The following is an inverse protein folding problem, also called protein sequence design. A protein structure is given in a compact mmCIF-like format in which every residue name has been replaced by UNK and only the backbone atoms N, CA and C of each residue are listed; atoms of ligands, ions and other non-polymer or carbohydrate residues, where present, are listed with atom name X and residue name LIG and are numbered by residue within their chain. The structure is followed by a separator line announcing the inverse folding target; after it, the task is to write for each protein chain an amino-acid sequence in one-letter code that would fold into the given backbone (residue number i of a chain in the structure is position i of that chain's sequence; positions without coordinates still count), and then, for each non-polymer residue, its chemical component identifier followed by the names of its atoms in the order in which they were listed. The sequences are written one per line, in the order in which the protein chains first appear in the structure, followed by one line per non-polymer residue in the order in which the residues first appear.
data_IF_121810551138
#
_entry.id   IF_121810551138
#
_cell.length_a   1.000
_cell.length_b   1.000
_cell.length_c   1.000
_cell.angle_alpha   90.00
_cell.angle_beta   90.00
_cell.angle_gamma   90.00
#
_symmetry.space_group_name_H-M   'P 1'
#
loop_
_entity.id
_entity.type
_entity.pdbx_description
1 polymer ?
#
# COMPACT_ATOMS: atom_id res chain seq x y z
N UNK A 1 -6.49 -29.25 -2.35
CA UNK A 1 -5.67 -29.88 -1.35
C UNK A 1 -6.13 -28.78 -0.18
N UNK A 2 -7.11 -29.22 1.19
CA UNK A 2 -7.61 -28.70 2.16
C UNK A 2 -6.54 -27.93 3.10
N UNK A 3 -5.57 -27.02 2.97
CA UNK A 3 -5.11 -26.17 4.02
C UNK A 3 -5.68 -25.47 5.07
N UNK A 4 -6.68 -25.46 5.22
CA UNK A 4 -7.69 -24.88 5.96
C UNK A 4 -7.77 -26.05 6.95
N UNK A 5 -8.85 -27.04 6.86
CA UNK A 5 -8.10 -28.21 7.64
C UNK A 5 -7.56 -28.79 7.74
N UNK A 6 -6.10 -28.52 7.56
CA UNK A 6 -5.02 -28.85 7.91
C UNK A 6 -4.31 -27.95 8.74
N UNK A 7 -4.22 -26.43 8.70
CA UNK A 7 -4.01 -25.76 9.78
C UNK A 7 -5.14 -26.01 10.85
N UNK A 8 -6.60 -26.67 10.90
CA UNK A 8 -7.33 -26.38 11.89
C UNK A 8 -6.87 -27.70 12.96
N UNK A 9 -6.38 -29.26 12.04
CA UNK A 9 -6.10 -30.57 12.67
C UNK A 9 -5.00 -29.93 13.21
N UNK A 10 -3.78 -29.22 13.02
CA UNK A 10 -2.49 -28.65 13.94
C UNK A 10 -2.55 -27.98 14.61
N UNK A 11 -3.58 -26.76 14.56
CA UNK A 11 -3.84 -26.16 15.31
C UNK A 11 -3.26 -26.61 16.92
N UNK A 12 -4.02 -27.37 17.21
CA UNK A 12 -3.48 -27.75 18.91
C UNK A 12 -2.40 -27.99 19.48
N UNK A 13 -1.86 -28.55 18.20
CA UNK A 13 0.05 -28.56 18.70
C UNK A 13 1.07 -27.67 18.49
N UNK A 14 0.10 -26.71 18.38
CA UNK A 14 1.28 -24.95 18.23
C UNK A 14 0.31 -24.29 19.38
N UNK A 15 1.34 -23.51 20.08
CA UNK A 15 0.81 -22.51 20.44
C UNK A 15 0.46 -21.60 19.75
N UNK A 16 1.08 -21.04 18.87
CA UNK A 16 0.97 -20.02 17.96
C UNK A 16 0.01 -20.15 16.83
N UNK A 17 -0.73 -19.57 16.30
CA UNK A 17 -1.85 -19.21 15.64
C UNK A 17 -1.73 -19.90 14.36
N UNK A 18 -1.89 -20.59 13.58
CA UNK A 18 -2.03 -21.15 12.03
C UNK A 18 -2.68 -20.36 11.47
N UNK A 19 -2.14 -19.66 10.25
CA UNK A 19 -2.98 -18.76 9.52
C UNK A 19 -2.28 -19.80 7.96
N UNK A 20 -3.61 -20.24 7.50
CA UNK A 20 -3.57 -21.09 6.22
C UNK A 20 -3.63 -20.14 4.86
N UNK A 21 -2.44 -19.86 4.28
CA UNK A 21 -2.46 -18.96 2.71
C UNK A 21 -2.84 -19.85 1.85
N UNK A 22 -3.56 -19.71 1.47
CA UNK A 22 -3.76 -20.42 -0.37
C UNK A 22 -3.44 -19.74 -1.53
N UNK A 23 -2.35 -19.68 -2.51
CA UNK A 23 -1.82 -19.37 -3.61
C UNK A 23 -2.13 -19.81 -4.90
N UNK A 24 -3.21 -18.57 -5.43
CA UNK A 24 -4.04 -19.93 -6.47
C UNK A 24 -2.46 -20.12 -7.90
N UNK A 25 -1.51 -19.22 -7.23
CA UNK A 25 -0.20 -19.36 -8.54
C UNK A 25 -0.09 -20.78 -8.12
N UNK A 26 -0.10 -21.43 -7.13
CA UNK A 26 0.58 -23.37 -6.91
C UNK A 26 -0.73 -23.73 -7.49
N UNK A 27 -1.96 -23.96 -7.50
CA UNK A 27 -2.77 -24.72 -8.00
C UNK A 27 -3.08 -24.88 -9.36
N UNK A 28 -2.19 -24.19 -9.72
CA UNK A 28 -2.55 -24.08 -11.58
C UNK A 28 -1.38 -25.00 -12.45
N UNK A 29 -0.28 -25.19 -11.31
CA UNK A 29 0.63 -26.23 -12.25
C UNK A 29 0.04 -27.44 -12.38
N UNK A 30 -0.13 -27.31 -13.60
CA UNK A 30 -0.36 -28.07 -14.64
C UNK A 30 1.14 -29.31 -14.73
N UNK A 31 1.29 -30.35 -14.02
CA UNK A 31 2.44 -30.84 -14.13
C UNK A 31 3.40 -31.29 -15.86
N UNK A 32 1.77 -31.19 -16.53
CA UNK A 32 2.24 -32.01 -18.01
C UNK A 32 2.99 -30.48 -19.33
N UNK A 33 2.90 -29.29 -18.68
CA UNK A 33 3.39 -28.44 -19.77
C UNK A 33 3.67 -27.23 -18.76
N UNK A 34 5.31 -27.18 -18.51
CA UNK A 34 5.99 -26.02 -18.45
C UNK A 34 5.66 -24.47 -18.21
N UNK A 35 6.25 -23.88 -17.30
CA UNK A 35 6.42 -22.43 -17.01
C UNK A 35 5.61 -21.39 -18.05
N UNK A 36 5.52 -21.48 -19.13
CA UNK A 36 4.60 -20.96 -20.61
C UNK A 36 3.14 -20.39 -20.21
N UNK A 37 2.80 -21.94 -19.95
CA UNK A 37 1.45 -22.32 -20.02
C UNK A 37 0.13 -21.33 -18.71
N UNK A 38 1.53 -21.41 -17.96
CA UNK A 38 0.75 -20.76 -16.53
C UNK A 38 0.90 -19.30 -16.58
N UNK A 39 1.92 -18.86 -17.66
CA UNK A 39 2.22 -17.57 -17.31
C UNK A 39 0.91 -16.73 -18.75
N UNK A 40 0.74 -17.51 -19.77
CA UNK A 40 -0.87 -17.23 -20.59
C UNK A 40 -2.06 -16.86 -19.83
N UNK A 41 -2.58 -17.60 -19.18
CA UNK A 41 -3.56 -18.18 -18.45
C UNK A 41 -3.47 -16.91 -17.52
N UNK A 42 -2.79 -17.14 -16.43
CA UNK A 42 -2.92 -16.47 -15.76
C UNK A 42 -2.75 -14.82 -15.50
N UNK A 43 -2.57 -14.63 -17.12
CA UNK A 43 -2.39 -13.17 -17.68
C UNK A 43 -3.52 -13.01 -18.26
N UNK A 44 -4.39 -14.26 -19.18
CA UNK A 44 -5.34 -13.58 -19.12
C UNK A 44 -7.05 -13.51 -18.91
N UNK A 45 -6.71 -14.15 -17.82
CA UNK A 45 -7.90 -14.18 -16.55
C UNK A 45 -7.62 -12.96 -15.20
N UNK A 46 -6.10 -12.63 -15.56
CA UNK A 46 -6.58 -11.20 -14.60
C UNK A 46 -6.58 -9.86 -15.87
N UNK A 47 -6.36 -10.19 -16.78
CA UNK A 47 -6.54 -8.97 -18.14
C UNK A 47 -8.37 -8.52 -18.30
N UNK A 48 -9.09 -9.71 -17.64
CA UNK A 48 -10.18 -9.41 -17.66
C UNK A 48 -10.40 -8.68 -16.57
N UNK A 49 -10.65 -8.50 -15.05
CA UNK A 49 -10.34 -7.94 -13.74
C UNK A 49 -9.68 -6.96 -13.44
N UNK A 50 -8.44 -6.91 -14.07
CA UNK A 50 -7.30 -5.59 -13.50
C UNK A 50 -6.58 -5.28 -14.34
N UNK A 51 -5.60 -4.06 -14.97
CA UNK A 51 -5.07 -3.28 -15.38
C UNK A 51 -3.61 -4.02 -15.41
N UNK A 52 -2.98 -4.07 -16.43
CA UNK A 52 -1.96 -5.01 -17.18
C UNK A 52 -0.57 -4.87 -15.55
N UNK A 53 -0.62 -4.22 -14.44
CA UNK A 53 0.58 -3.92 -13.58
C UNK A 53 0.75 -5.23 -12.87
N UNK A 54 -0.28 -6.36 -12.96
CA UNK A 54 -0.80 -7.15 -11.63
C UNK A 54 -0.15 -8.52 -11.40
N UNK A 55 1.27 -8.78 -12.57
CA UNK A 55 1.37 -9.95 -12.88
C UNK A 55 2.67 -10.58 -12.59
N UNK A 56 3.56 -9.66 -11.85
CA UNK A 56 4.45 -10.04 -11.01
C UNK A 56 4.84 -9.72 -9.37
N UNK A 57 5.74 -10.25 -8.97
CA UNK A 57 5.80 -10.75 -8.00
C UNK A 57 4.91 -10.47 -6.52
N UNK A 58 3.51 -10.10 -6.59
CA UNK A 58 2.79 -9.64 -6.10
C UNK A 58 1.59 -10.67 -5.40
N UNK A 59 1.44 -11.35 -6.04
CA UNK A 59 0.57 -12.44 -5.98
C UNK A 59 0.00 -12.91 -4.41
N UNK A 60 1.69 -13.73 -4.07
CA UNK A 60 1.88 -14.35 -2.71
C UNK A 60 1.51 -13.07 -1.73
N UNK A 61 2.03 -12.10 -1.84
CA UNK A 61 1.48 -10.73 -0.85
C UNK A 61 -0.05 -10.33 -0.93
N UNK A 62 -0.43 -10.16 -1.64
CA UNK A 62 -1.87 -10.14 -1.94
C UNK A 62 -2.60 -11.44 -1.13
N UNK A 63 -2.59 -12.40 -1.08
CA UNK A 63 -2.74 -13.64 -0.30
C UNK A 63 -2.72 -13.67 1.14
N UNK A 64 -1.21 -13.19 1.66
CA UNK A 64 -1.22 -12.99 2.55
C UNK A 64 -1.63 -11.93 3.46
N UNK A 65 -2.02 -10.53 2.50
CA UNK A 65 -2.57 -9.48 3.29
C UNK A 65 -3.97 -9.86 3.84
N UNK A 66 -4.74 -10.70 2.27
CA UNK A 66 -6.39 -11.08 2.83
C UNK A 66 -5.89 -11.33 3.78
N UNK A 67 -5.41 -13.00 4.08
CA UNK A 67 -4.99 -13.92 5.54
C UNK A 67 -5.11 -13.10 6.36
N UNK A 68 -4.26 -12.00 6.59
CA UNK A 68 -4.23 -11.31 7.47
C UNK A 68 -5.76 -10.43 7.72
N UNK A 69 -6.21 -9.59 7.35
CA UNK A 69 -7.38 -8.85 7.38
C UNK A 69 -8.16 -10.47 8.02
N UNK A 70 -8.60 -11.15 7.34
CA UNK A 70 -9.29 -11.75 7.86
C UNK A 70 -9.26 -13.06 9.01
N UNK A 71 -7.98 -13.39 9.27
CA UNK A 71 -7.58 -14.12 10.67
C UNK A 71 -6.87 -13.49 11.08
N UNK A 72 -6.07 -12.43 11.60
CA UNK A 72 -5.18 -11.79 12.23
C UNK A 72 -5.77 -10.31 13.00
N UNK A 73 -6.14 -9.71 12.09
CA UNK A 73 -6.61 -8.25 12.33
C UNK A 73 -8.10 -7.97 13.22
N UNK A 74 -8.28 -7.70 14.15
CA UNK A 74 -8.89 -7.14 14.80
C UNK A 74 -9.92 -6.07 15.38
N UNK A 75 -11.27 -5.83 15.40
CA UNK A 75 -11.81 -4.71 15.47
C UNK A 75 -11.25 -3.52 16.12
N UNK A 76 -11.08 -1.69 15.92
CA UNK A 76 -10.25 -1.19 16.54
C UNK A 76 -11.28 -0.37 16.98
N UNK A 77 -11.41 0.44 17.80
CA UNK A 77 -12.02 2.22 17.84
C UNK A 77 -11.08 2.88 16.91
N UNK A 78 -11.43 3.29 15.73
CA UNK A 78 -10.66 4.59 14.87
C UNK A 78 -10.57 5.51 15.49
N UNK A 79 -9.11 6.19 14.92
CA UNK A 79 -8.22 7.03 15.39
C UNK A 79 -8.32 7.85 14.39
N UNK A 80 -9.01 9.38 14.44
CA UNK A 80 -8.78 10.19 13.95
C UNK A 80 -7.61 10.54 13.11
N UNK A 81 -7.54 11.31 11.91
CA UNK A 81 -6.33 11.52 11.20
C UNK A 81 -5.36 10.45 11.35
N UNK A 82 -5.51 9.32 11.14
CA UNK A 82 -4.49 8.40 11.13
C UNK A 82 -4.59 7.32 9.76
N UNK A 83 -3.68 6.77 9.07
CA UNK A 83 -3.79 5.92 8.01
C UNK A 83 -2.65 4.40 8.31
N UNK A 84 -3.14 3.69 7.19
CA UNK A 84 -2.07 2.87 7.63
C UNK A 84 -1.32 2.89 5.64
N UNK A 85 -0.27 2.53 5.27
CA UNK A 85 0.78 2.75 4.08
C UNK A 85 0.92 1.32 3.59
N UNK A 86 0.88 0.95 2.70
CA UNK A 86 1.28 0.01 1.82
C UNK A 86 2.39 -0.22 1.55
N UNK A 87 3.57 -0.99 2.13
CA UNK A 87 5.17 -0.87 1.96
C UNK A 87 5.46 -1.15 0.59
N UNK A 88 4.93 -2.49 0.21
CA UNK A 88 5.29 -3.15 -1.30
C UNK A 88 5.32 -2.52 -2.09
N UNK A 89 4.42 -1.04 -2.43
CA UNK A 89 4.91 -0.44 -3.83
C UNK A 89 5.29 0.12 -4.08
N UNK A 90 6.53 0.59 -3.57
CA UNK A 90 7.22 2.10 -3.59
C UNK A 90 8.42 1.86 -4.38
N UNK A 91 8.67 0.41 -4.80
CA UNK A 91 9.74 0.44 -5.87
C UNK A 91 10.99 0.42 -4.93
N UNK A 92 11.51 0.82 -5.79
CA UNK A 92 13.41 1.12 -5.78
C UNK A 92 13.65 2.22 -5.00
N UNK A 93 14.62 2.27 -3.81
CA UNK A 93 14.60 3.17 -2.49
C UNK A 93 13.02 3.40 -1.62
N UNK A 94 12.24 2.34 -1.66
CA UNK A 94 11.08 2.65 -1.06
C UNK A 94 11.20 2.87 0.79
N UNK A 95 11.96 2.76 1.04
CA UNK A 95 12.57 3.19 2.38
C UNK A 95 12.32 5.06 2.73
N UNK A 96 12.99 5.40 1.92
CA UNK A 96 13.57 6.94 1.53
C UNK A 96 11.80 7.24 1.26
N UNK A 97 11.63 6.93 0.58
CA UNK A 97 10.10 7.33 0.48
C UNK A 97 9.26 7.18 1.15
N UNK A 98 8.84 6.28 1.59
CA UNK A 98 7.90 6.03 3.13
C UNK A 98 8.59 6.94 4.03
N UNK A 99 9.90 7.18 4.42
CA UNK A 99 10.04 8.14 5.33
C UNK A 99 9.56 9.54 4.81
N UNK A 100 9.73 10.19 3.91
CA UNK A 100 9.40 11.45 3.38
C UNK A 100 7.88 11.55 3.34
N UNK A 101 7.21 10.43 3.02
CA UNK A 101 6.07 10.76 2.80
C UNK A 101 5.50 10.52 4.73
N UNK A 102 5.88 10.15 5.33
CA UNK A 102 5.52 9.97 6.85
C UNK A 102 6.08 11.28 7.32
N UNK A 103 7.40 12.21 7.24
CA UNK A 103 6.99 13.25 7.51
C UNK A 103 6.39 14.15 7.09
N UNK A 104 6.12 14.31 6.14
CA UNK A 104 4.92 15.20 5.76
C UNK A 104 3.46 14.96 6.15
N UNK A 105 3.44 14.28 6.02
CA UNK A 105 1.91 13.37 6.93
C UNK A 105 1.93 13.94 8.31
N UNK A 106 3.05 13.30 9.24
CA UNK A 106 3.37 14.24 10.30
C UNK A 106 3.03 16.12 10.25
N UNK A 107 3.50 16.28 9.59
CA UNK A 107 3.85 17.84 9.55
C UNK A 107 1.77 18.72 9.52
N UNK A 108 1.20 17.29 8.48
CA UNK A 108 -0.14 18.02 8.24
C UNK A 108 -1.08 16.97 9.26
N UNK A 109 -0.52 16.88 11.08
CA UNK A 109 -0.94 16.41 11.95
C UNK A 109 -1.48 14.88 11.60
N UNK A 110 -1.30 14.20 10.46
CA UNK A 110 -1.28 12.78 9.86
C UNK A 110 -1.08 12.34 10.91
N UNK A 111 -1.27 11.14 11.71
CA UNK A 111 -0.01 9.71 12.30
C UNK A 111 -0.12 8.73 10.90
N UNK A 112 0.94 7.90 11.28
CA UNK A 112 1.24 6.50 10.15
C UNK A 112 0.54 5.57 11.69
N UNK A 113 -0.23 4.99 11.33
CA UNK A 113 -0.79 3.85 11.85
C UNK A 113 0.31 2.32 11.91
N UNK A 114 0.41 2.35 10.53
CA UNK A 114 0.90 0.91 10.45
C UNK A 114 1.61 1.15 9.04
N UNK A 115 2.50 0.32 8.72
CA UNK A 115 3.37 0.23 7.21
C UNK A 115 2.98 -1.64 7.04
N UNK A 116 1.93 -1.57 6.20
CA UNK A 116 1.46 -3.34 6.09
C UNK A 116 1.96 -3.03 4.76
N UNK A 117 2.81 -4.60 4.31
CA UNK A 117 3.08 -5.37 5.57
C UNK A 117 3.91 -5.63 6.63
N UNK A 118 4.55 -4.83 6.55
CA UNK A 118 6.24 -4.88 7.21
C UNK A 118 6.76 -4.22 8.86
N UNK A 119 4.60 -4.16 9.53
CA UNK A 119 4.77 -3.85 10.66
C UNK A 119 5.22 -5.46 11.98
N UNK A 120 4.99 -5.22 12.87
CA UNK A 120 5.16 -6.57 13.78
C UNK A 120 3.52 -6.92 13.84
N UNK A 121 3.27 -8.32 14.34
CA UNK A 121 2.15 -9.15 14.08
C UNK A 121 1.23 -8.19 15.12
N UNK A 122 1.49 -7.22 16.60
CA UNK A 122 0.64 -6.89 17.15
C UNK A 122 0.15 -5.21 16.42
N UNK A 123 1.05 -4.58 15.82
CA UNK A 123 0.34 -3.48 14.66
C UNK A 123 -0.51 -3.88 13.83
N UNK A 124 -0.18 -4.92 13.62
CA UNK A 124 -0.99 -5.57 11.93
C UNK A 124 -2.89 -6.05 12.42
N UNK A 125 -2.68 -6.62 13.82
CA UNK A 125 -3.73 -6.96 14.31
C UNK A 125 -4.41 -5.45 14.70
N UNK A 126 -3.77 -4.44 14.94
CA UNK A 126 -4.40 -3.16 15.22
C UNK A 126 -4.53 -2.17 14.19
N UNK A 127 -4.53 -2.70 12.75
CA UNK A 127 -4.19 -2.03 11.57
C UNK A 127 -5.96 -1.45 11.43
N UNK A 128 -7.07 -1.90 11.67
CA UNK A 128 -8.30 -1.40 11.57
C UNK A 128 -8.50 -0.30 12.31
N UNK A 129 -7.87 0.34 13.44
CA UNK A 129 -7.35 1.29 14.01
C UNK A 129 -7.11 3.11 12.85
N UNK A 130 -6.85 2.63 11.95
CA UNK A 130 -6.57 3.62 10.99
C UNK A 130 -7.73 4.47 10.30
N UNK A 131 -7.98 5.38 9.84
CA UNK A 131 -9.04 6.31 9.69
C UNK A 131 -9.07 6.09 7.99
N UNK A 132 -7.42 5.91 7.27
CA UNK A 132 -7.60 5.50 5.93
C UNK A 132 -6.41 4.33 5.99
N UNK A 133 -6.86 3.67 4.65
CA UNK A 133 -5.51 2.76 4.08
C UNK A 133 -5.18 3.42 2.80
N UNK A 134 -3.86 3.90 2.44
CA UNK A 134 -3.35 4.22 1.52
C UNK A 134 -2.38 2.76 0.98
N UNK A 135 -3.10 2.56 -0.53
CA UNK A 135 -2.61 1.65 -1.09
C UNK A 135 -2.87 1.43 -2.87
N UNK A 136 -2.03 0.61 -3.20
CA UNK A 136 -1.74 -0.12 -4.48
C UNK A 136 -2.25 -1.30 -4.88
N UNK A 137 -2.53 -1.72 -4.26
CA UNK A 137 -3.49 -2.76 -4.39
C UNK A 137 -4.61 -3.26 -3.53
N UNK A 138 -5.93 -2.52 -4.51
CA UNK A 138 -7.12 -3.09 -4.07
C UNK A 138 -7.74 -4.03 -3.43
N UNK A 139 -7.18 -4.99 -3.20
CA UNK A 139 -7.88 -6.66 -2.93
C UNK A 139 -7.98 -6.63 -1.81
N UNK A 140 -6.85 -6.19 -0.66
CA UNK A 140 -6.67 -6.54 0.62
C UNK A 140 -7.57 -5.34 1.14
N UNK A 141 -7.61 -4.04 0.73
CA UNK A 141 -8.06 -3.08 1.26
C UNK A 141 -9.78 -3.05 1.14
N UNK A 142 -10.04 -3.29 -0.13
CA UNK A 142 -11.80 -3.72 -0.02
C UNK A 142 -11.95 -5.01 0.83
N UNK A 143 -11.20 -5.54 1.25
CA UNK A 143 -11.77 -6.72 2.79
C UNK A 143 -11.70 -5.78 3.66
N UNK A 144 -10.54 -4.99 3.65
CA UNK A 144 -10.52 -4.28 5.43
C UNK A 144 -11.93 -3.34 5.44
N UNK A 145 -12.16 -2.39 3.95
CA UNK A 145 -13.47 -1.74 4.40
C UNK A 145 -14.72 -2.78 4.30
N UNK A 146 -14.98 -3.56 3.89
CA UNK A 146 -15.72 -4.77 4.18
C UNK A 146 -16.24 -5.34 5.70
N UNK A 147 -15.02 -5.62 6.14
CA UNK A 147 -14.90 -6.24 7.57
C UNK A 147 -15.06 -5.22 8.39
N UNK A 148 -14.16 -3.71 8.88
CA UNK A 148 -13.63 -2.76 9.43
C UNK A 148 -14.27 -1.77 9.07
N UNK A 149 -14.83 -1.55 8.06
CA UNK A 149 -15.11 -0.09 7.67
C UNK A 149 -14.51 0.89 7.08
N UNK A 150 -12.87 0.39 7.06
CA UNK A 150 -11.70 1.23 6.96
C UNK A 150 -11.76 1.66 5.43
N UNK A 151 -11.83 3.00 4.95
CA UNK A 151 -12.08 3.38 3.50
C UNK A 151 -10.50 3.34 3.11
N UNK A 152 -10.24 3.28 1.92
CA UNK A 152 -8.96 3.07 0.78
C UNK A 152 -9.08 4.49 -0.05
N UNK A 153 -7.61 4.97 -0.13
CA UNK A 153 -7.02 5.69 -0.85
C UNK A 153 -6.34 4.95 -2.19
N UNK A 154 -6.97 4.68 -3.21
CA UNK A 154 -5.82 3.88 -3.98
C UNK A 154 -5.14 4.81 -5.34
N UNK A 155 -3.46 4.21 -4.90
CA UNK A 155 -2.59 5.07 -5.32
C UNK A 155 -2.02 3.91 -6.79
N UNK A 156 -2.87 3.87 -7.76
CA UNK A 156 -2.48 2.51 -8.70
C UNK A 156 -1.64 3.19 -9.98
N UNK A 157 -1.45 4.35 -9.90
CA UNK A 157 -0.71 4.70 -10.93
C UNK A 157 0.14 6.06 -10.62
N UNK A 158 1.13 5.64 -10.68
CA UNK A 158 2.39 6.58 -9.99
C UNK A 158 3.03 7.69 -11.21
N UNK A 159 1.96 7.55 -12.42
CA UNK A 159 2.30 8.54 -13.25
C UNK A 159 0.98 9.59 -12.68
N UNK A 160 0.10 9.65 -12.51
CA UNK A 160 -0.23 10.30 -11.84
C UNK A 160 -0.16 10.94 -10.61
N UNK A 161 0.78 10.77 -9.80
CA UNK A 161 1.28 11.35 -8.80
C UNK A 161 2.83 12.21 -9.25
N UNK A 162 3.20 12.38 -10.21
CA UNK A 162 4.68 12.76 -10.24
C UNK A 162 4.65 14.50 -10.62
N UNK A 163 6.06 14.60 -10.05
CA UNK A 163 5.94 16.01 -9.93
C UNK A 163 5.41 16.50 -8.71
N UNK A 164 5.58 18.19 -8.51
CA UNK A 164 4.92 19.31 -7.52
C UNK A 164 3.41 18.66 -7.30
N UNK A 165 3.11 19.34 -8.44
CA UNK A 165 1.48 19.42 -8.74
C UNK A 165 1.14 17.62 -8.38
N UNK A 166 1.31 16.27 -8.93
CA UNK A 166 0.54 15.47 -8.38
C UNK A 166 0.76 15.35 -7.35
N UNK A 167 2.23 15.27 -6.72
CA UNK A 167 2.21 15.13 -5.38
C UNK A 167 1.71 15.64 -3.95
N UNK A 168 1.04 16.50 -4.70
CA UNK A 168 0.54 18.42 -3.51
C UNK A 168 -1.23 17.31 -3.75
N UNK A 169 -1.54 16.82 -4.95
CA UNK A 169 -3.08 16.52 -5.32
C UNK A 169 -3.58 14.86 -4.55
N UNK A 170 -2.23 14.10 -4.87
CA UNK A 170 -1.86 13.27 -3.52
C UNK A 170 -2.06 12.95 -1.77
N UNK A 171 -1.78 14.46 -1.85
CA UNK A 171 -1.66 14.78 -0.31
C UNK A 171 -3.05 15.45 0.10
N UNK A 172 -3.68 16.42 -1.14
CA UNK A 172 -5.20 17.13 -1.20
C UNK A 172 -6.25 15.93 -1.12
N UNK A 173 -6.13 14.86 -1.24
CA UNK A 173 -6.90 14.06 -1.61
C UNK A 173 -6.88 12.96 -0.22
N UNK A 174 -5.85 13.26 0.22
CA UNK A 174 -5.73 12.56 1.84
C UNK A 174 -6.30 13.13 2.74
N UNK A 175 -5.85 14.35 2.62
CA UNK A 175 -6.88 15.56 3.64
C UNK A 175 -8.26 15.88 3.01
N UNK A 176 -8.82 15.53 2.16
CA UNK A 176 -10.19 15.80 2.17
C UNK A 176 -10.59 14.17 2.70
N UNK A 177 -10.78 13.16 2.32
CA UNK A 177 -10.61 11.60 3.32
C UNK A 177 -10.66 12.26 4.81
N UNK A 178 -9.56 12.70 5.25
CA UNK A 178 -9.78 13.02 6.90
C UNK A 178 -10.09 14.28 7.19
N UNK A 179 -10.94 15.21 6.49
CA UNK A 179 -11.63 16.25 7.15
C UNK A 179 -10.08 17.09 7.56
N UNK A 180 -8.99 16.95 7.06
CA UNK A 180 -8.04 18.12 7.71
C UNK A 180 -7.05 19.22 6.09
N UNK A 181 -7.88 19.47 5.27
CA UNK A 181 -7.89 20.17 4.07
C UNK A 181 -6.71 21.68 4.89
N UNK A 182 -7.45 22.06 5.15
CA UNK A 182 -6.25 23.54 6.10
C UNK A 182 -5.18 23.17 6.16
N UNK A 183 -4.69 22.09 6.97
CA UNK A 183 -3.63 21.61 7.65
C UNK A 183 -2.89 21.34 6.48
N UNK A 184 -3.28 20.46 5.25
CA UNK A 184 -2.63 20.08 4.08
C UNK A 184 -2.05 21.08 3.51
N UNK A 185 -2.95 21.93 2.81
CA UNK A 185 -2.93 22.96 2.17
C UNK A 185 -1.81 24.12 2.56
N UNK A 186 -1.58 24.44 4.27
CA UNK A 186 -0.47 24.86 4.65
C UNK A 186 0.70 24.57 4.62
N UNK A 187 1.31 23.25 4.69
CA UNK A 187 2.04 22.48 4.94
C UNK A 187 2.29 22.54 3.30
N UNK A 188 1.92 22.51 2.32
CA UNK A 188 2.22 22.43 0.84
C UNK A 188 2.39 23.59 0.58
N UNK A 189 2.42 24.82 0.91
CA UNK A 189 2.52 26.07 0.76
C UNK A 189 3.92 26.13 1.18
N UNK A 190 4.27 25.87 2.69
CA UNK A 190 5.35 25.79 3.23
C UNK A 190 6.29 24.94 2.48
N UNK A 191 6.15 23.97 2.07
CA UNK A 191 7.36 22.75 1.31
C UNK A 191 7.03 23.46 -0.14
N UNK A 192 6.17 23.83 -0.94
CA UNK A 192 6.46 24.59 -2.14
C UNK A 192 7.65 26.39 -2.41
N UNK A 193 7.08 26.82 -1.21
CA UNK A 193 8.25 27.67 -0.96
C UNK A 193 9.70 27.49 -1.55
N UNK A 194 9.91 26.28 -0.18
CA UNK A 194 11.31 25.76 0.33
C UNK A 194 11.91 25.34 -0.89
N UNK A 195 11.04 24.89 -1.64
CA UNK A 195 11.34 23.60 -3.17
C UNK A 195 11.54 24.74 -4.14
N UNK A 196 10.75 25.99 -4.39
CA UNK A 196 10.86 26.88 -4.96
C UNK A 196 12.35 27.93 -5.19
N UNK A 197 12.43 28.03 -3.84
CA UNK A 197 14.11 28.86 -3.73
C UNK A 197 15.08 28.01 -4.35
N UNK A 198 15.11 26.57 -3.52
CA UNK A 198 16.45 25.46 -4.15
C UNK A 198 16.05 25.35 -5.69
N UNK A 199 15.50 25.41 -6.28
CA UNK A 199 15.18 25.51 -7.68
C UNK A 199 16.03 26.91 -8.49
N UNK A 200 15.66 28.03 -8.05
CA UNK A 200 16.42 29.10 -8.34
C UNK A 200 17.67 28.81 -8.10
N UNK A 201 17.92 28.74 -6.83
CA UNK A 201 19.78 28.35 -6.96
C UNK A 201 20.29 27.69 -7.56
N UNK A 202 19.90 25.95 -7.76
CA UNK A 202 20.02 25.25 -8.78
C UNK A 202 19.90 25.94 -10.42
N UNK A 203 19.08 26.58 -10.65
CA UNK A 203 18.91 26.76 -11.93
C UNK A 203 19.75 28.12 -12.69
N UNK A 204 20.15 28.61 -11.45
CA UNK A 204 21.33 29.69 -11.77
C UNK A 204 23.05 29.14 -11.75
N UNK A 205 23.03 28.16 -11.03
CA UNK A 205 24.20 27.11 -11.58
C UNK A 205 24.38 26.25 -12.50
N UNK A 206 22.73 25.79 -13.38
CA UNK A 206 22.55 25.11 -14.76
C UNK A 206 23.00 25.98 -15.79
N UNK A 207 22.79 26.98 -15.22
CA UNK A 207 22.79 28.38 -16.38
C UNK A 207 24.40 28.01 -16.60
N UNK A 208 25.35 28.36 -15.76
CA UNK A 208 26.45 28.20 -16.01
C UNK A 208 27.63 26.72 -17.69
N UNK A 209 26.71 25.62 -17.54
CA UNK A 209 26.70 24.45 -18.23
C UNK A 209 25.66 24.40 -19.76
N UNK A 210 26.89 24.24 -20.64
CA UNK A 210 26.14 23.87 -21.90
C UNK A 210 26.18 22.79 -21.71
N UNK A 211 24.72 22.16 -22.33
CA UNK A 211 24.63 20.73 -22.32
C UNK A 211 24.44 20.97 -24.33
N UNK A 212 25.44 20.16 -24.60
CA UNK A 212 25.49 19.64 -25.79
C UNK A 212 24.10 18.97 -26.45
#
# INVERSE_FOLDING_TARGET
DDLAGLACSLQPQFKAKLVPITSQVFSHMDKSNGRKVLREKACQKQKQKFSSSAVYPGCGYVEVMDALVEQVMEPQRVQPRSVNIETFAWGYNGEDKLQGMSEMLQKMGITVNAYLPAADLQTIKKAPRAALNIVRRKKWALAMEQRFGTPFLHVADMQEWHGIEGISDLYRQIGKMLGCENAVERVLQEEYERVAARYQELGADFAKYKFC
#
